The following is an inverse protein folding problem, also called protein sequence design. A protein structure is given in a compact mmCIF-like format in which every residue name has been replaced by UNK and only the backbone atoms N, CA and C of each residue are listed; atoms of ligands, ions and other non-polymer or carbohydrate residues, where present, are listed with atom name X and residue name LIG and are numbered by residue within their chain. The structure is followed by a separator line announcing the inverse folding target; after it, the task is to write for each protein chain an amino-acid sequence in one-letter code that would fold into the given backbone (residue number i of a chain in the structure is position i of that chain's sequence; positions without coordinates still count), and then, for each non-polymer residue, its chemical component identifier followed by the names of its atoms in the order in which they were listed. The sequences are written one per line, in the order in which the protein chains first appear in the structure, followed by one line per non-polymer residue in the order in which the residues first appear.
data_IF_190890264884
#
_entry.id   IF_190890264884
#
_cell.length_a   1.000
_cell.length_b   1.000
_cell.length_c   1.000
_cell.angle_alpha   90.00
_cell.angle_beta   90.00
_cell.angle_gamma   90.00
#
_symmetry.space_group_name_H-M   'P 1'
#
loop_
_entity.id
_entity.type
_entity.pdbx_description
1 polymer ?
#
# COMPACT_ATOMS: atom_id res chain seq x y z
N UNK A 1 1.35 18.62 40.11
CA UNK A 1 0.00 17.24 40.23
C UNK A 1 0.15 16.61 38.81
N UNK A 2 1.37 15.71 38.86
CA UNK A 2 1.56 15.15 37.15
C UNK A 2 0.55 14.33 37.06
N UNK A 3 -0.50 14.64 35.84
CA UNK A 3 -1.42 14.07 35.56
C UNK A 3 -1.09 12.75 34.79
N UNK A 4 -1.87 11.67 35.40
CA UNK A 4 -1.66 10.26 34.80
C UNK A 4 -2.21 9.49 33.92
N UNK A 5 -3.00 10.18 33.09
CA UNK A 5 -3.95 10.05 32.56
C UNK A 5 -4.04 10.07 31.33
N UNK A 6 -2.54 11.02 30.95
CA UNK A 6 -2.35 11.56 29.64
C UNK A 6 -1.49 10.90 28.76
N UNK A 7 -0.27 10.15 29.43
CA UNK A 7 0.85 9.17 29.34
C UNK A 7 0.28 7.61 28.79
N UNK A 8 -1.30 7.68 29.35
CA UNK A 8 -1.71 6.05 29.13
C UNK A 8 -2.74 6.42 27.64
N UNK A 9 -3.22 7.57 27.61
CA UNK A 9 -4.34 7.98 26.08
C UNK A 9 -3.48 7.23 25.02
N UNK A 10 -2.29 8.37 24.83
CA UNK A 10 -1.52 8.48 23.90
C UNK A 10 -0.61 7.39 23.28
N UNK A 11 0.01 6.59 24.63
CA UNK A 11 0.75 5.34 24.47
C UNK A 11 -0.41 4.13 23.62
N UNK A 12 -1.28 4.32 23.97
CA UNK A 12 -2.39 3.15 24.13
C UNK A 12 -2.76 3.14 22.37
N UNK A 13 -3.11 4.59 21.92
CA UNK A 13 -3.21 4.42 20.15
C UNK A 13 -1.95 4.24 19.85
N UNK A 14 -0.90 4.12 20.22
CA UNK A 14 0.88 4.13 19.98
C UNK A 14 0.73 2.66 20.31
N UNK A 15 0.56 2.19 21.13
CA UNK A 15 1.18 1.03 21.28
C UNK A 15 0.18 -0.39 20.73
N UNK A 16 -0.01 0.05 19.64
CA UNK A 16 -0.90 -0.70 18.99
C UNK A 16 -2.56 -1.82 19.72
N UNK A 17 -2.96 -1.74 20.82
CA UNK A 17 -3.99 -2.31 21.33
C UNK A 17 -5.25 -1.89 20.32
N UNK A 18 -5.42 -1.08 19.19
CA UNK A 18 -6.53 -0.61 18.37
C UNK A 18 -5.84 -0.93 17.43
N UNK A 19 -6.40 -1.74 16.54
CA UNK A 19 -6.37 -2.16 15.25
C UNK A 19 -6.41 -1.18 14.14
N UNK A 20 -5.85 -0.47 13.61
CA UNK A 20 -6.34 0.83 12.75
C UNK A 20 -7.31 0.02 11.40
N UNK A 21 -8.44 0.75 11.39
CA UNK A 21 -9.42 0.13 10.03
C UNK A 21 -10.61 -0.45 11.26
N UNK A 22 -10.50 -0.71 12.29
CA UNK A 22 -11.52 -1.27 12.76
C UNK A 22 -12.62 -0.68 13.95
N UNK A 23 -13.54 -1.07 14.31
CA UNK A 23 -14.86 -0.06 15.11
C UNK A 23 -13.89 0.26 16.46
N UNK A 24 -13.01 -0.49 17.32
CA UNK A 24 -12.39 -0.64 18.54
C UNK A 24 -11.30 0.86 18.10
N UNK A 25 -10.95 1.33 17.17
CA UNK A 25 -10.15 2.27 16.85
C UNK A 25 -10.62 3.41 16.81
N UNK A 26 -12.14 3.22 16.40
CA UNK A 26 -12.73 4.94 16.27
C UNK A 26 -13.21 5.09 17.41
N UNK A 27 -14.09 3.90 18.54
CA UNK A 27 -14.23 3.78 19.61
C UNK A 27 -13.10 4.35 20.48
N UNK A 28 -12.20 4.01 20.53
CA UNK A 28 -10.61 4.68 21.11
C UNK A 28 -10.93 6.18 20.86
N UNK A 29 -10.77 6.62 19.69
CA UNK A 29 -10.55 7.85 18.97
C UNK A 29 -11.56 9.02 19.79
N UNK A 30 -12.65 8.34 19.93
CA UNK A 30 -13.76 8.85 20.29
C UNK A 30 -14.03 9.24 21.77
N UNK A 31 -13.14 9.21 22.80
CA UNK A 31 -13.01 9.04 23.81
C UNK A 31 -11.44 10.15 24.37
N UNK A 32 -11.00 10.12 22.99
CA UNK A 32 -9.55 11.00 23.19
C UNK A 32 -10.06 12.57 23.05
N UNK A 33 -9.01 13.31 24.41
CA UNK A 33 -9.38 14.87 24.34
C UNK A 33 -9.09 15.20 22.89
N UNK A 34 -9.29 16.54 22.54
CA UNK A 34 -9.65 17.20 21.21
C UNK A 34 -7.56 17.55 20.99
N UNK A 35 -6.63 17.56 21.99
CA UNK A 35 -5.77 17.92 22.41
C UNK A 35 -4.83 16.95 21.74
N UNK A 36 -5.39 15.84 22.26
CA UNK A 36 -4.35 14.35 21.80
C UNK A 36 -4.96 14.35 20.32
N UNK A 37 -5.93 14.56 20.03
CA UNK A 37 -6.04 14.25 18.71
C UNK A 37 -5.60 15.01 17.84
N UNK A 38 -4.95 16.25 18.21
CA UNK A 38 -4.63 17.08 16.88
C UNK A 38 -3.19 17.05 17.45
N UNK A 39 -2.76 15.87 18.09
CA UNK A 39 -1.34 15.20 17.84
C UNK A 39 -0.42 14.74 16.57
N UNK A 40 0.79 14.69 15.67
CA UNK A 40 1.39 14.34 14.78
C UNK A 40 0.91 12.67 14.93
N UNK A 41 1.72 12.02 15.46
CA UNK A 41 1.21 10.51 16.00
C UNK A 41 -0.06 10.42 15.66
N UNK A 42 -0.99 10.42 16.43
CA UNK A 42 -2.41 10.60 16.45
C UNK A 42 -3.15 10.71 14.70
N UNK A 43 -2.50 12.15 14.41
CA UNK A 43 -3.40 12.41 13.02
C UNK A 43 -2.60 11.50 12.10
N UNK A 44 -1.58 10.72 12.37
CA UNK A 44 -0.97 10.18 11.15
C UNK A 44 -2.00 8.60 11.51
N UNK A 45 -2.12 8.33 12.71
CA UNK A 45 -3.01 7.19 12.88
C UNK A 45 -4.64 6.98 12.37
N UNK A 46 -4.86 8.29 12.21
CA UNK A 46 -6.52 9.08 12.04
C UNK A 46 -6.49 8.77 10.44
N UNK A 47 -4.78 9.28 9.37
CA UNK A 47 -5.18 9.27 8.27
C UNK A 47 -5.10 8.13 7.95
N UNK A 48 -4.17 6.74 8.36
CA UNK A 48 -3.76 5.76 7.74
C UNK A 48 -4.99 4.77 8.44
N UNK A 49 -6.05 4.96 9.18
CA UNK A 49 -7.28 4.41 9.17
C UNK A 49 -8.04 4.79 8.52
N UNK A 50 -8.56 6.11 8.18
CA UNK A 50 -9.23 6.54 6.76
C UNK A 50 -8.25 5.97 5.75
N UNK A 51 -7.47 5.94 5.28
CA UNK A 51 -7.21 5.07 4.22
C UNK A 51 -7.79 3.66 4.35
N UNK A 52 -7.69 2.97 4.92
CA UNK A 52 -7.64 1.54 5.34
C UNK A 52 -9.20 1.29 5.15
N UNK A 53 -10.42 2.20 5.50
CA UNK A 53 -11.27 2.07 5.67
C UNK A 53 -12.07 2.24 4.12
N UNK A 54 -11.64 3.55 3.67
CA UNK A 54 -11.85 3.91 2.24
C UNK A 54 -11.39 2.24 1.27
N UNK A 55 -10.71 1.33 1.31
CA UNK A 55 -9.94 1.54 0.58
C UNK A 55 -10.02 -0.50 0.56
N UNK A 56 -11.40 -0.80 1.08
CA UNK A 56 -11.80 -2.28 1.13
C UNK A 56 -12.24 -2.70 -0.47
N UNK A 57 -11.76 -4.39 0.05
CA UNK A 57 -12.20 -4.86 -1.20
C UNK A 57 -14.13 -4.20 -1.74
N UNK A 58 -14.17 -4.11 -3.16
CA UNK A 58 -15.19 -3.64 -3.71
C UNK A 58 -15.42 -1.86 -3.72
N UNK A 59 -14.10 -1.21 -2.85
CA UNK A 59 -14.02 -0.21 -2.97
C UNK A 59 -13.29 0.73 -4.53
N UNK A 60 -13.84 1.64 -5.22
CA UNK A 60 -13.14 1.86 -6.47
C UNK A 60 -11.80 2.58 -5.93
N UNK A 61 -10.44 2.90 -6.68
CA UNK A 61 -9.20 2.68 -6.39
C UNK A 61 -9.11 4.20 -5.99
N UNK A 62 -8.54 4.88 -5.27
CA UNK A 62 -8.37 6.39 -5.05
C UNK A 62 -6.46 6.47 -6.17
N UNK A 63 -6.82 7.68 -6.64
CA UNK A 63 -5.34 7.77 -7.42
C UNK A 63 -4.47 8.70 -6.85
N UNK A 64 -3.56 8.75 -7.12
CA UNK A 64 -2.21 9.17 -6.91
C UNK A 64 -1.55 9.40 -8.01
N UNK A 65 -0.65 10.51 -8.02
CA UNK A 65 0.73 11.19 -8.81
C UNK A 65 2.01 11.33 -8.16
N UNK A 66 2.83 10.59 -8.59
CA UNK A 66 4.54 11.01 -7.92
C UNK A 66 5.05 12.14 -9.53
N UNK A 67 5.42 12.75 -9.08
CA UNK A 67 6.20 14.02 -9.97
C UNK A 67 7.32 13.23 -10.63
N UNK A 68 8.60 12.68 -9.64
CA UNK A 68 9.80 12.44 -10.50
C UNK A 68 9.25 10.45 -9.90
N UNK A 69 8.08 10.19 -10.55
CA UNK A 69 7.89 8.27 -10.07
C UNK A 69 8.71 7.73 -11.40
N UNK A 70 8.11 7.82 -12.70
CA UNK A 70 9.15 7.28 -13.29
C UNK A 70 10.89 7.50 -13.10
N UNK A 71 11.54 6.39 -13.79
CA UNK A 71 12.73 5.74 -13.61
C UNK A 71 13.97 6.97 -14.39
N UNK A 72 13.17 7.67 -15.37
CA UNK A 72 13.93 9.06 -16.29
C UNK A 72 13.07 9.85 -15.48
N UNK A 73 12.28 10.07 -14.20
CA UNK A 73 12.51 11.19 -13.67
C UNK A 73 10.98 11.97 -13.94
N UNK A 74 10.43 11.60 -14.83
CA UNK A 74 8.96 12.32 -15.19
C UNK A 74 7.48 11.82 -14.25
N UNK A 75 6.51 12.72 -14.25
CA UNK A 75 5.75 12.04 -13.24
C UNK A 75 4.88 11.45 -14.04
N UNK A 76 4.16 10.08 -12.92
CA UNK A 76 3.42 9.06 -12.93
C UNK A 76 2.33 9.17 -12.32
N UNK A 77 1.26 8.84 -13.12
CA UNK A 77 0.48 8.37 -12.07
C UNK A 77 -0.63 7.08 -11.77
N UNK A 78 -0.80 6.11 -10.25
CA UNK A 78 -1.63 5.13 -10.15
C UNK A 78 -2.90 5.00 -11.87
N UNK A 79 -3.37 6.11 -12.10
CA UNK A 79 -4.62 5.76 -12.75
C UNK A 79 -3.70 5.61 -14.36
N UNK A 80 -2.20 5.67 -14.40
CA UNK A 80 -1.37 5.24 -16.23
C UNK A 80 -2.08 4.01 -16.43
N UNK A 81 -2.07 3.08 -15.10
CA UNK A 81 -2.15 1.36 -15.10
C UNK A 81 -3.48 1.12 -14.44
N UNK A 82 -4.05 1.60 -13.31
CA UNK A 82 -5.18 1.00 -13.22
C UNK A 82 -6.65 1.47 -13.49
N UNK A 83 -7.30 1.04 -13.77
CA UNK A 83 -8.83 1.28 -14.47
C UNK A 83 -9.14 1.27 -16.15
N UNK A 84 -8.03 0.73 -16.25
CA UNK A 84 -7.62 0.63 -18.09
C UNK A 84 -7.95 -0.34 -18.59
N UNK A 85 -8.73 -1.21 -18.01
CA UNK A 85 -9.46 -2.69 -18.83
C UNK A 85 -8.58 -3.50 -18.28
N UNK A 86 -7.84 -3.68 -17.48
CA UNK A 86 -6.62 -4.69 -17.22
C UNK A 86 -6.79 -5.57 -15.72
N UNK A 87 -6.46 -6.28 -15.41
CA UNK A 87 -6.08 -6.45 -13.56
C UNK A 87 -5.38 -5.91 -13.54
N UNK A 88 -4.92 -5.57 -12.90
CA UNK A 88 -3.49 -4.43 -11.82
C UNK A 88 -2.97 -5.42 -10.38
N UNK A 89 -2.15 -6.18 -10.40
CA UNK A 89 -1.47 -5.94 -9.41
C UNK A 89 -0.91 -5.18 -8.97
N UNK A 90 -0.76 -4.42 -7.96
CA UNK A 90 0.53 -3.57 -7.11
C UNK A 90 0.48 -3.98 -5.89
N UNK A 91 1.99 -4.00 -6.38
CA UNK A 91 2.96 -4.20 -4.82
C UNK A 91 3.88 -3.58 -4.40
N UNK A 92 3.40 -2.83 -3.39
CA UNK A 92 4.20 -1.99 -2.61
C UNK A 92 5.23 -2.57 -1.57
N UNK A 93 6.22 -1.77 -2.09
CA UNK A 93 7.72 -2.18 -1.64
C UNK A 93 9.23 -1.35 -1.56
N UNK A 94 10.04 -1.53 -0.82
CA UNK A 94 11.57 -1.09 -0.85
C UNK A 94 12.88 -1.84 -1.07
N UNK A 95 13.47 -1.35 -1.23
CA UNK A 95 15.36 -1.83 -1.28
C UNK A 95 15.37 -2.30 -0.15
N UNK A 96 15.38 -1.54 1.21
CA UNK A 96 15.25 -2.16 1.97
C UNK A 96 14.62 -3.29 2.99
N UNK A 97 13.72 -3.56 2.18
CA UNK A 97 12.27 -4.43 2.62
C UNK A 97 13.18 -6.08 2.12
N UNK A 98 13.76 -6.51 3.33
CA UNK A 98 14.09 -8.06 2.82
C UNK A 98 12.69 -8.87 2.13
N UNK A 99 11.73 -8.95 3.03
CA UNK A 99 10.52 -9.95 2.80
C UNK A 99 9.49 -9.58 1.29
N UNK A 100 10.03 -8.27 0.84
CA UNK A 100 9.33 -7.47 -0.01
C UNK A 100 10.26 -8.48 -1.34
N UNK A 101 11.46 -8.42 -0.89
CA UNK A 101 12.30 -8.91 -2.05
C UNK A 101 12.67 -10.37 -2.44
N UNK A 102 11.94 -10.79 -1.26
CA UNK A 102 11.75 -12.14 -1.28
C UNK A 102 10.34 -12.99 -1.57
N UNK A 103 9.62 -12.18 -2.22
CA UNK A 103 8.76 -11.83 -2.69
C UNK A 103 8.73 -12.21 -4.01
N UNK A 104 9.35 -11.14 -4.34
CA UNK A 104 9.85 -10.82 -6.21
C UNK A 104 10.09 -12.25 -6.94
N UNK A 105 10.57 -13.55 -7.00
CA UNK A 105 10.25 -14.25 -7.38
C UNK A 105 8.88 -15.02 -7.88
N UNK A 106 7.88 -15.19 -6.67
CA UNK A 106 7.18 -15.37 -7.17
C UNK A 106 6.29 -14.30 -7.76
N UNK A 107 6.37 -13.50 -7.92
CA UNK A 107 5.77 -12.33 -8.80
C UNK A 107 6.14 -12.38 -10.21
N UNK A 108 7.31 -12.89 -10.53
CA UNK A 108 8.16 -12.95 -11.37
C UNK A 108 7.85 -14.32 -12.14
N UNK A 109 7.16 -14.97 -11.69
CA UNK A 109 6.21 -16.34 -12.11
C UNK A 109 4.78 -16.03 -12.63
N UNK A 110 4.29 -15.19 -11.69
CA UNK A 110 3.51 -15.26 -11.61
C UNK A 110 3.38 -14.23 -13.38
N UNK A 111 3.71 -13.11 -13.35
CA UNK A 111 4.18 -12.17 -14.55
C UNK A 111 4.38 -12.90 -15.76
N UNK A 112 4.90 -13.61 -15.65
CA UNK A 112 5.53 -14.46 -17.17
C UNK A 112 4.06 -15.27 -17.30
N UNK A 113 3.53 -15.73 -15.95
CA UNK A 113 2.41 -16.88 -16.85
C UNK A 113 1.08 -15.95 -17.38
N UNK A 114 0.72 -14.68 -17.01
CA UNK A 114 -0.56 -14.27 -16.99
C UNK A 114 0.17 -12.69 -17.30
N UNK A 115 0.88 -11.98 -17.62
CA UNK A 115 0.84 -10.55 -17.93
C UNK A 115 0.67 -10.77 -19.52
N UNK A 116 -0.15 -9.89 -19.97
CA UNK A 116 -0.38 -9.34 -21.65
C UNK A 116 -1.66 -8.40 -21.52
N UNK A 117 -2.50 -8.60 -22.48
CA UNK A 117 -3.54 -7.91 -22.87
C UNK A 117 -4.99 -7.34 -21.74
N UNK A 118 -4.94 -8.72 -20.63
CA UNK A 118 -5.88 -8.98 -19.28
C UNK A 118 -4.97 -8.50 -18.16
N UNK A 119 -3.88 -8.61 -18.23
CA UNK A 119 -3.25 -8.81 -16.52
C UNK A 119 -2.21 -7.72 -16.69
N UNK A 120 -1.81 -7.22 -15.91
CA UNK A 120 -0.63 -6.06 -15.20
C UNK A 120 0.19 -6.40 -13.93
N UNK A 121 1.13 -6.14 -14.10
CA UNK A 121 1.92 -6.10 -12.42
C UNK A 121 2.63 -4.18 -12.26
N UNK A 122 2.79 -3.63 -11.55
CA UNK A 122 3.02 -2.79 -11.37
C UNK A 122 3.62 -2.54 -9.74
N UNK A 123 4.98 -2.45 -9.59
CA UNK A 123 5.49 -2.61 -8.51
C UNK A 123 5.82 -0.80 -7.97
N UNK A 124 5.13 -0.49 -6.31
CA UNK A 124 5.49 1.27 -6.61
C UNK A 124 6.50 1.05 -4.83
N UNK A 125 7.55 1.72 -5.29
CA UNK A 125 8.67 2.22 -4.50
C UNK A 125 7.97 2.95 -3.24
N UNK A 126 7.79 2.92 -1.84
CA UNK A 126 7.40 3.80 -0.61
C UNK A 126 8.33 3.31 0.57
N UNK A 127 8.42 4.41 1.10
CA UNK A 127 9.60 4.87 2.34
C UNK A 127 11.15 4.62 1.71
N UNK A 128 11.77 4.96 0.73
CA UNK A 128 12.74 4.70 0.16
C UNK A 128 13.39 5.84 -0.75
N UNK A 129 14.63 5.52 -0.67
CA UNK A 129 15.71 6.11 -1.29
C UNK A 129 15.86 6.03 -2.96
N UNK A 130 15.39 7.18 -3.78
CA UNK A 130 15.52 6.93 -5.03
C UNK A 130 16.86 6.22 -5.46
N UNK A 131 17.89 6.72 -5.06
CA UNK A 131 19.33 5.85 -5.46
C UNK A 131 19.30 4.33 -4.89
N UNK A 132 18.94 4.09 -3.80
CA UNK A 132 18.49 2.61 -3.27
C UNK A 132 17.43 1.83 -4.19
N UNK A 133 16.25 2.25 -4.15
CA UNK A 133 15.21 1.81 -5.36
C UNK A 133 16.04 1.32 -6.36
N UNK A 134 16.72 2.65 -7.21
CA UNK A 134 17.04 2.08 -8.66
C UNK A 134 18.20 1.07 -8.48
N UNK A 135 19.07 1.03 -7.88
CA UNK A 135 20.40 -0.04 -7.59
C UNK A 135 19.43 -1.44 -6.91
N UNK A 136 18.43 -1.75 -6.92
CA UNK A 136 18.13 -2.49 -6.33
C UNK A 136 16.77 -3.27 -7.45
N UNK A 137 16.20 -2.33 -8.21
CA UNK A 137 15.94 -2.33 -9.51
C UNK A 137 16.57 -2.92 -10.36
N UNK A 138 17.57 -2.75 -10.47
CA UNK A 138 19.00 -3.42 -11.15
C UNK A 138 19.90 -5.15 -10.53
N UNK A 139 19.71 -5.12 -9.61
CA UNK A 139 19.89 -6.59 -8.92
C UNK A 139 18.54 -6.99 -9.20
N UNK A 140 17.30 -6.79 -8.91
CA UNK A 140 16.28 -7.76 -8.97
C UNK A 140 15.31 -7.65 -10.61
N UNK A 141 16.07 -6.95 -11.56
CA UNK A 141 15.44 -7.45 -12.78
C UNK A 141 13.97 -7.62 -13.41
N UNK A 142 12.98 -6.82 -12.29
CA UNK A 142 11.93 -6.93 -12.01
C UNK A 142 11.32 -6.24 -14.10
N UNK A 143 10.49 -6.88 -14.45
CA UNK A 143 10.03 -6.34 -15.75
C UNK A 143 9.12 -5.61 -16.21
N UNK A 144 8.41 -5.37 -15.40
CA UNK A 144 7.21 -4.76 -15.18
C UNK A 144 7.13 -3.45 -14.94
N UNK A 145 6.47 -2.32 -15.24
CA UNK A 145 6.64 -0.71 -14.68
C UNK A 145 7.05 -0.45 -13.26
N UNK A 146 7.22 0.44 -13.15
CA UNK A 146 7.97 0.64 -11.50
C UNK A 146 7.15 2.22 -11.33
N UNK A 147 6.73 2.54 -10.12
CA UNK A 147 6.64 4.11 -9.57
C UNK A 147 7.60 4.03 -8.73
N UNK A 148 8.64 4.63 -8.69
CA UNK A 148 9.20 4.92 -7.74
C UNK A 148 9.36 6.18 -7.42
N UNK A 149 10.22 6.61 -5.95
CA UNK A 149 10.07 8.09 -4.86
C UNK A 149 8.67 8.17 -4.45
N UNK A 150 7.80 7.09 -4.09
CA UNK A 150 6.35 7.35 -3.75
C UNK A 150 6.44 7.64 -2.45
N UNK A 151 7.21 7.92 -1.60
CA UNK A 151 7.80 8.39 -0.35
C UNK A 151 6.36 7.55 0.29
N UNK A 152 5.58 8.32 1.48
CA UNK A 152 4.10 8.20 2.32
C UNK A 152 2.94 8.34 1.68
N UNK A 153 2.74 8.83 0.20
CA UNK A 153 1.93 9.12 -0.52
C UNK A 153 0.88 7.84 -0.54
N UNK A 154 1.19 6.71 -0.72
CA UNK A 154 0.21 5.83 -1.19
C UNK A 154 -0.50 5.06 0.13
N UNK A 155 0.86 5.18 1.31
CA UNK A 155 0.35 3.87 2.33
C UNK A 155 -0.68 4.88 3.12
N UNK A 156 -0.43 6.55 3.24
CA UNK A 156 -1.55 7.34 3.80
C UNK A 156 -2.96 7.22 3.07
N UNK A 157 -2.94 6.67 1.60
CA UNK A 157 -3.99 6.94 0.75
C UNK A 157 -4.79 5.74 0.94
N UNK A 158 -4.09 4.54 1.07
CA UNK A 158 -4.16 2.95 0.92
C UNK A 158 -4.27 2.48 2.67
N UNK A 159 -4.06 3.29 3.51
CA UNK A 159 -4.10 3.00 4.86
C UNK A 159 -3.44 1.58 5.16
N UNK A 160 -2.10 1.60 4.82
CA UNK A 160 -0.68 0.56 6.00
C UNK A 160 0.24 1.23 5.90
N UNK A 161 0.72 0.64 7.16
CA UNK A 161 1.72 0.96 7.99
C UNK A 161 3.14 0.40 8.02
N UNK A 162 2.82 -1.33 7.35
CA UNK A 162 4.07 -1.92 6.73
C UNK A 162 3.85 -2.86 5.58
N UNK A 163 4.88 -3.08 4.75
CA UNK A 163 5.46 -3.30 3.72
C UNK A 163 5.57 -4.81 4.34
N UNK A 164 6.10 -5.77 2.92
CA UNK A 164 5.12 -5.95 1.36
C UNK A 164 3.41 -5.50 1.75
N UNK A 165 3.17 -5.38 0.89
CA UNK A 165 1.54 -4.56 0.67
C UNK A 165 1.35 -4.94 -0.73
N UNK A 166 0.13 -6.02 -1.00
CA UNK A 166 -0.08 -6.14 -2.07
C UNK A 166 -1.72 -6.24 -2.58
N UNK A 167 -2.26 -5.31 -3.27
CA UNK A 167 -3.69 -5.03 -3.52
C UNK A 167 -3.94 -4.86 -4.96
N UNK A 168 -4.84 -6.36 -5.46
CA UNK A 168 -5.65 -6.42 -6.57
C UNK A 168 -6.54 -5.09 -7.21
N UNK A 169 -6.29 -5.47 -7.98
CA UNK A 169 -7.74 -4.22 -9.09
C UNK A 169 -8.19 -4.86 -10.33
N UNK A 170 -9.22 -4.70 -10.21
CA UNK A 170 -10.53 -5.15 -11.46
C UNK A 170 -9.68 -4.19 -12.82
N UNK A 171 -9.98 -4.52 -13.66
CA UNK A 171 -10.38 -3.78 -15.04
C UNK A 171 -10.68 -2.36 -14.90
N UNK A 172 -12.03 -2.30 -13.82
CA UNK A 172 -12.54 -1.11 -13.74
C UNK A 172 -11.71 0.00 -12.53
N UNK A 173 -11.20 -0.39 -12.00
CA UNK A 173 -9.99 0.05 -10.88
C UNK A 173 -10.62 -0.70 -9.54
N UNK A 174 -11.41 -1.54 -9.29
CA UNK A 174 -12.25 -1.75 -8.07
C UNK A 174 -10.84 -2.58 -7.83
N UNK A 175 -10.88 -2.39 -6.31
CA UNK A 175 -10.40 -2.92 -5.44
C UNK A 175 -10.98 -4.73 -5.14
N UNK A 176 -9.83 -5.74 -5.88
CA UNK A 176 -10.85 -6.76 -5.75
C UNK A 176 -10.21 -7.90 -4.07
N UNK A 177 -9.24 -7.74 -4.09
CA UNK A 177 -8.32 -8.11 -2.62
C UNK A 177 -6.66 -6.96 -2.72
N UNK A 178 -6.74 -6.89 -0.85
CA UNK A 178 -5.59 -6.29 -0.28
C UNK A 178 -5.09 -7.12 0.85
N UNK A 179 -4.13 -6.68 1.03
CA UNK A 179 -3.36 -7.68 2.45
C UNK A 179 -2.65 -9.06 1.53
N UNK A 180 -2.27 -9.02 0.60
CA UNK A 180 -1.95 -10.35 -0.43
C UNK A 180 -0.65 -10.32 -0.05
N UNK A 181 -0.67 -11.97 0.38
CA UNK A 181 0.55 -12.30 0.72
C UNK A 181 1.00 -13.91 0.41
N UNK A 182 2.28 -14.05 -0.77
CA UNK A 182 2.60 -15.67 -0.97
C UNK A 182 1.73 -16.35 -1.90
N UNK A 183 1.48 -17.46 -1.40
CA UNK A 183 0.19 -18.19 -2.08
C UNK A 183 -0.95 -17.44 -2.38
N UNK A 184 -1.45 -16.65 -1.15
CA UNK A 184 -2.97 -15.92 -1.48
C UNK A 184 -3.02 -15.06 -2.75
N UNK A 185 -1.62 -13.96 -3.25
CA UNK A 185 -1.40 -13.42 -4.28
C UNK A 185 -1.30 -14.17 -5.53
N UNK A 186 -1.05 -15.53 -5.82
CA UNK A 186 -1.62 -16.46 -7.32
C UNK A 186 -2.99 -16.99 -7.01
N UNK A 187 -3.38 -17.24 -5.57
CA UNK A 187 -5.13 -17.65 -6.12
C UNK A 187 -5.99 -16.68 -5.88
N UNK A 188 -5.99 -15.11 -6.03
CA UNK A 188 -6.63 -14.12 -6.20
C UNK A 188 -6.52 -13.80 -7.69
N UNK A 189 -5.00 -13.61 -8.04
CA UNK A 189 -5.03 -13.83 -9.36
C UNK A 189 -5.61 -15.03 -10.22
N UNK A 190 -5.49 -16.12 -10.01
CA UNK A 190 -5.86 -17.37 -11.02
C UNK A 190 -7.53 -17.12 -11.00
N UNK A 191 -7.97 -17.14 -9.49
CA UNK A 191 -9.56 -16.68 -9.45
C UNK A 191 -10.34 -15.42 -10.19
N UNK A 192 -9.18 -13.91 -10.19
CA UNK A 192 -9.70 -13.08 -11.24
C UNK A 192 -9.51 -13.08 -12.62
N UNK A 193 -8.71 -14.03 -13.10
CA UNK A 193 -8.68 -14.21 -14.79
C UNK A 193 -9.49 -15.36 -15.11
N UNK A 194 -10.22 -15.76 -14.40
CA UNK A 194 -11.14 -17.32 -14.71
C UNK A 194 -12.40 -16.57 -14.49
N UNK A 195 -12.85 -15.75 -14.24
CA UNK A 195 -14.01 -15.12 -14.42
C UNK A 195 -14.27 -14.19 -15.99
#
# INVERSE_FOLDING_TARGET
EIMPSLVGSEMCIRDRSYTVGTDEFDEALSNVSSRIKKSAPVQKSITVNNGMKANQPGSRFIDFTIENGNIDGTPVSLSDYVGNGKYVLVDFWASWCAPCRGGIPGIKELYKKYAGENFEVVSVAVWDERAATLKALEEEQMPWPQIIDAQEIPSNIYGFTGIPQVILFSPDGTIIARDLHGKAIDEAVEKALKK
#
